data_IF_592871609836
#
_entry.id   IF_592871609836
#
_cell.length_a   1.000
_cell.length_b   1.000
_cell.length_c   1.000
_cell.angle_alpha   90.00
_cell.angle_beta   90.00
_cell.angle_gamma   90.00
#
_symmetry.space_group_name_H-M   'P 1'
#
loop_
_entity.id
_entity.type
_entity.pdbx_description
1 polymer ?
#
# COMPACT_ATOMS: atom_id res chain seq x y z
N UNK A 1 5.01 9.06 30.34
CA UNK A 1 4.82 10.51 30.42
C UNK A 1 6.03 10.91 29.07
N UNK A 2 5.38 12.09 28.71
CA UNK A 2 5.98 12.82 27.40
C UNK A 2 4.98 11.82 26.07
N UNK A 3 4.55 11.45 26.19
CA UNK A 3 3.53 11.31 25.09
C UNK A 3 2.15 12.16 25.41
N UNK A 4 1.66 13.09 23.89
CA UNK A 4 0.47 13.50 24.04
C UNK A 4 -0.52 12.83 23.58
N UNK A 5 -0.57 11.99 22.70
CA UNK A 5 -1.67 11.20 22.54
C UNK A 5 -1.37 9.46 21.95
N UNK A 6 -2.06 8.38 22.59
CA UNK A 6 -1.67 7.27 22.39
C UNK A 6 -3.07 5.88 21.49
N UNK A 7 -2.76 5.85 20.22
CA UNK A 7 -3.77 5.44 19.48
C UNK A 7 -3.79 3.55 19.77
N UNK A 8 -4.60 2.90 19.51
CA UNK A 8 -4.36 1.17 19.57
C UNK A 8 -5.11 1.00 17.80
N UNK A 9 -4.46 0.54 17.31
CA UNK A 9 -4.75 -0.07 16.15
C UNK A 9 -5.00 -1.94 16.29
N UNK A 10 -5.66 -2.11 16.01
CA UNK A 10 -6.01 -4.39 15.34
C UNK A 10 -6.15 -3.91 13.74
N UNK A 11 -4.93 -4.37 13.58
CA UNK A 11 -5.21 -5.02 12.16
C UNK A 11 -5.78 -6.09 11.76
N UNK A 12 -6.55 -6.64 10.98
CA UNK A 12 -7.07 -7.98 10.76
C UNK A 12 -8.13 -8.19 9.77
N UNK A 13 -7.88 -9.14 9.24
CA UNK A 13 -8.90 -9.72 8.26
C UNK A 13 -10.49 -10.49 9.51
N UNK A 14 -11.23 -9.80 9.53
CA UNK A 14 -12.13 -10.48 10.36
C UNK A 14 -13.22 -11.68 9.74
N UNK A 15 -13.01 -12.68 9.72
CA UNK A 15 -13.50 -13.77 9.19
C UNK A 15 -14.73 -14.13 9.84
N UNK A 16 -15.68 -13.87 9.57
CA UNK A 16 -17.15 -14.26 9.95
C UNK A 16 -17.82 -15.48 9.48
N UNK A 17 -16.86 -16.08 9.03
CA UNK A 17 -17.07 -17.47 8.72
C UNK A 17 -16.82 -18.40 9.63
N UNK A 18 -15.51 -18.17 10.26
CA UNK A 18 -15.03 -18.93 11.34
C UNK A 18 -16.01 -18.47 12.47
N UNK A 19 -16.82 -17.68 12.78
CA UNK A 19 -17.66 -16.99 13.84
C UNK A 19 -18.44 -18.12 14.52
N UNK A 20 -18.37 -18.34 15.81
CA UNK A 20 -19.31 -18.92 16.37
C UNK A 20 -20.92 -18.35 16.20
N UNK A 21 -21.25 -17.35 15.99
CA UNK A 21 -22.49 -16.76 15.21
C UNK A 21 -22.58 -16.71 14.17
N UNK A 22 -22.29 -17.54 12.87
CA UNK A 22 -22.29 -17.23 11.73
C UNK A 22 -23.45 -17.51 11.49
N UNK A 23 -24.55 -18.80 11.72
CA UNK A 23 -25.81 -19.19 11.63
C UNK A 23 -26.64 -18.33 12.09
N UNK A 24 -26.37 -17.54 13.50
CA UNK A 24 -27.80 -16.42 13.81
C UNK A 24 -27.32 -14.87 12.75
N UNK A 25 -26.12 -14.77 12.34
CA UNK A 25 -25.82 -13.67 11.48
C UNK A 25 -26.85 -14.27 9.83
N UNK A 26 -26.44 -15.17 9.48
CA UNK A 26 -27.45 -15.90 8.34
C UNK A 26 -29.09 -15.77 8.44
N UNK A 27 -28.95 -15.94 9.44
CA UNK A 27 -30.80 -15.93 10.04
C UNK A 27 -31.42 -14.42 10.19
N UNK A 28 -30.58 -13.94 10.82
CA UNK A 28 -30.96 -12.31 11.27
C UNK A 28 -30.54 -11.47 9.77
N UNK A 29 -30.02 -11.47 9.23
CA UNK A 29 -29.68 -10.93 7.90
C UNK A 29 -29.46 -11.24 6.46
N UNK A 30 -29.76 -12.36 6.00
CA UNK A 30 -29.96 -12.64 4.66
C UNK A 30 -31.34 -12.80 4.52
N UNK A 31 -32.21 -12.47 4.98
CA UNK A 31 -33.48 -12.50 4.38
C UNK A 31 -34.32 -13.90 4.06
N UNK A 32 -33.52 -14.74 3.24
CA UNK A 32 -33.83 -16.12 3.37
C UNK A 32 -32.94 -16.79 3.70
N UNK A 33 -32.42 -17.35 4.56
CA UNK A 33 -31.27 -18.73 4.72
C UNK A 33 -31.24 -19.65 4.38
N UNK A 34 -32.28 -19.99 3.79
CA UNK A 34 -32.33 -21.26 3.03
C UNK A 34 -31.70 -21.21 1.49
N UNK A 35 -31.49 -20.08 1.07
CA UNK A 35 -30.98 -19.94 -0.35
C UNK A 35 -29.07 -19.95 -0.28
N UNK A 36 -28.60 -20.13 0.98
CA UNK A 36 -27.38 -19.41 1.17
C UNK A 36 -26.65 -21.06 1.14
N UNK A 37 -25.17 -20.84 0.47
CA UNK A 37 -24.54 -21.84 0.73
C UNK A 37 -23.32 -21.25 0.83
N UNK A 38 -22.78 -22.08 2.20
CA UNK A 38 -22.08 -21.61 3.53
C UNK A 38 -20.83 -21.96 2.20
N UNK A 39 -20.74 -23.09 1.75
CA UNK A 39 -19.07 -23.09 1.15
C UNK A 39 -19.27 -22.44 -0.70
N UNK A 40 -20.33 -21.77 -0.86
CA UNK A 40 -19.65 -20.47 -1.80
C UNK A 40 -18.87 -19.66 -1.80
N UNK A 41 -17.71 -19.83 -2.85
CA UNK A 41 -16.69 -18.67 -2.50
C UNK A 41 -16.78 -17.17 -2.40
N UNK A 42 -17.98 -16.73 -3.04
CA UNK A 42 -18.26 -15.66 -3.29
C UNK A 42 -19.03 -14.89 -1.54
N UNK A 43 -19.79 -15.94 -0.76
CA UNK A 43 -20.73 -16.04 0.11
C UNK A 43 -19.13 -15.57 1.06
N UNK A 44 -18.21 -16.89 0.95
CA UNK A 44 -17.33 -16.42 2.25
C UNK A 44 -16.64 -15.34 2.26
N UNK A 45 -16.25 -14.96 0.79
CA UNK A 45 -15.45 -13.55 0.62
C UNK A 45 -16.04 -12.20 1.25
N UNK A 46 -17.75 -12.59 0.63
CA UNK A 46 -18.70 -11.32 1.88
C UNK A 46 -18.33 -11.15 3.08
N UNK A 47 -18.26 -12.46 3.78
CA UNK A 47 -18.50 -12.58 4.95
C UNK A 47 -16.76 -12.18 5.88
N UNK A 48 -15.39 -11.97 4.67
CA UNK A 48 -13.82 -11.20 5.30
C UNK A 48 -14.10 -9.73 5.11
N UNK A 49 -14.29 -9.07 6.50
CA UNK A 49 -13.94 -8.00 7.54
C UNK A 49 -12.65 -7.28 7.32
N UNK A 50 -12.19 -6.90 6.33
CA UNK A 50 -10.99 -6.43 5.95
C UNK A 50 -10.95 -5.20 7.03
N UNK A 51 -10.54 -5.14 8.24
CA UNK A 51 -11.19 -4.24 8.98
C UNK A 51 -9.64 -3.70 9.96
N UNK A 52 -9.95 -2.55 10.50
CA UNK A 52 -9.28 -1.85 11.83
C UNK A 52 -10.04 -1.64 13.06
N UNK A 53 -9.42 -2.04 13.98
CA UNK A 53 -10.70 -2.14 14.87
C UNK A 53 -11.73 -2.09 14.79
N UNK A 54 -12.05 -3.35 13.36
CA UNK A 54 -13.66 -3.86 13.52
C UNK A 54 -14.15 -2.96 12.33
N UNK A 55 -13.15 -1.65 11.73
CA UNK A 55 -14.12 -0.26 11.01
C UNK A 55 -13.89 -0.89 9.43
N UNK A 56 -14.40 -0.33 8.71
CA UNK A 56 -13.83 -0.85 7.63
C UNK A 56 -14.21 0.99 6.38
N UNK A 57 -13.38 0.70 5.53
CA UNK A 57 -13.92 2.05 4.20
C UNK A 57 -14.07 3.40 4.86
N UNK A 58 -12.96 3.71 5.96
CA UNK A 58 -13.02 4.79 6.24
C UNK A 58 -13.64 5.48 7.11
N UNK A 59 -14.47 4.59 8.00
CA UNK A 59 -15.66 4.69 9.28
C UNK A 59 -15.05 5.00 10.53
N UNK A 60 -13.79 4.38 10.72
CA UNK A 60 -13.03 4.34 11.89
C UNK A 60 -12.87 5.64 12.98
N UNK A 61 -13.64 5.95 13.48
CA UNK A 61 -13.48 7.43 14.32
C UNK A 61 -13.06 7.48 15.49
N UNK A 62 -12.38 9.10 15.87
CA UNK A 62 -11.45 9.63 17.12
C UNK A 62 -10.10 9.25 16.76
N UNK A 63 -9.61 8.79 15.33
CA UNK A 63 -8.34 9.26 15.49
C UNK A 63 -7.89 10.91 14.70
N UNK A 64 -7.90 11.34 16.26
CA UNK A 64 -7.52 12.92 15.83
C UNK A 64 -6.67 13.32 17.26
N UNK A 65 -5.91 14.46 16.39
CA UNK A 65 -4.67 14.42 17.16
C UNK A 65 -4.34 16.18 16.82
N UNK A 66 -3.16 16.73 17.65
CA UNK A 66 -2.74 18.54 17.25
C UNK A 66 -1.25 17.87 16.46
N UNK A 67 -1.17 19.01 16.10
CA UNK A 67 0.62 19.16 15.51
C UNK A 67 1.11 19.46 16.13
N UNK A 68 2.07 18.74 16.54
CA UNK A 68 3.53 18.69 16.95
C UNK A 68 3.10 17.49 18.00
N UNK A 69 2.08 17.21 18.37
CA UNK A 69 1.81 16.31 19.55
C UNK A 69 2.64 15.00 19.31
N UNK A 70 3.51 14.45 20.53
CA UNK A 70 4.10 12.88 20.50
C UNK A 70 3.23 12.50 20.48
N UNK A 71 2.89 11.23 19.24
CA UNK A 71 1.64 10.39 19.42
C UNK A 71 2.59 9.15 19.76
N UNK A 72 1.93 8.02 19.98
CA UNK A 72 2.54 6.62 20.39
C UNK A 72 1.46 5.90 19.39
N UNK A 73 1.88 5.25 18.34
CA UNK A 73 0.67 4.39 17.62
C UNK A 73 1.41 3.00 18.41
N UNK A 74 -0.26 2.51 19.33
CA UNK A 74 0.20 0.63 19.34
C UNK A 74 -0.48 0.13 18.31
N UNK A 75 0.34 -0.93 17.52
CA UNK A 75 -0.32 -1.75 16.33
C UNK A 75 -0.28 -3.12 16.89
N UNK A 76 -1.16 -3.80 16.18
CA UNK A 76 -1.56 -5.55 16.31
C UNK A 76 -1.62 -5.92 14.98
N UNK A 77 -1.25 -7.06 14.72
CA UNK A 77 -1.64 -7.86 13.27
C UNK A 77 -2.51 -9.14 14.38
N UNK A 78 -3.12 -9.58 14.12
CA UNK A 78 -4.16 -10.96 14.43
C UNK A 78 -4.92 -11.41 12.90
N UNK A 79 -4.73 -12.77 12.88
CA UNK A 79 -5.32 -13.56 12.23
C UNK A 79 -4.79 -14.66 11.74
N UNK A 80 -5.09 -15.11 10.40
CA UNK A 80 -4.71 -15.87 9.21
C UNK A 80 -3.40 -16.04 8.56
N UNK A 81 -2.63 -16.52 7.61
CA UNK A 81 -1.82 -16.47 7.08
C UNK A 81 -2.32 -15.63 6.24
N UNK A 82 -3.03 -15.17 5.69
CA UNK A 82 -3.62 -13.82 4.63
C UNK A 82 -3.09 -12.28 5.70
N UNK A 83 -2.73 -12.41 6.94
CA UNK A 83 -3.12 -10.90 7.67
C UNK A 83 -1.86 -10.49 7.72
N UNK A 84 -0.92 -10.87 6.31
CA UNK A 84 0.37 -10.03 6.03
C UNK A 84 -0.48 -8.22 5.51
N UNK A 85 0.30 -7.52 6.90
CA UNK A 85 -0.24 -6.17 6.62
C UNK A 85 0.84 -4.94 6.46
N UNK A 86 0.97 -4.58 5.59
CA UNK A 86 1.80 -3.13 5.48
C UNK A 86 1.02 -2.05 5.24
N UNK A 87 1.06 -2.09 7.01
CA UNK A 87 0.46 -0.35 7.45
C UNK A 87 1.31 0.53 6.95
N UNK A 88 0.84 1.82 6.45
CA UNK A 88 1.48 3.25 5.88
C UNK A 88 0.18 4.25 6.29
N UNK A 89 0.95 4.85 7.19
CA UNK A 89 0.26 6.56 7.44
C UNK A 89 1.08 7.46 5.80
N UNK A 90 0.20 7.62 5.32
CA UNK A 90 0.17 9.09 4.30
C UNK A 90 0.48 9.81 5.07
N UNK A 91 1.64 10.85 4.39
CA UNK A 91 1.73 12.21 4.92
C UNK A 91 2.90 12.82 5.93
N UNK A 92 2.75 11.32 6.69
CA UNK A 92 3.56 11.97 7.81
C UNK A 92 4.30 10.47 8.11
N UNK A 93 5.79 10.69 8.81
CA UNK A 93 6.44 9.75 9.29
C UNK A 93 6.89 9.37 10.53
N UNK A 94 6.87 8.22 10.88
CA UNK A 94 6.89 7.37 12.02
C UNK A 94 8.85 7.19 12.61
N UNK A 95 9.21 7.30 13.67
CA UNK A 95 10.40 6.83 13.88
C UNK A 95 9.62 4.87 15.06
N UNK A 96 10.25 3.90 14.18
CA UNK A 96 10.20 2.90 14.98
C UNK A 96 11.68 2.13 15.01
N UNK A 97 12.00 2.27 16.63
CA UNK A 97 13.27 2.17 17.12
C UNK A 97 14.14 2.69 16.63
N UNK A 98 14.48 4.19 16.54
CA UNK A 98 15.10 5.20 16.07
C UNK A 98 15.37 4.77 14.50
N UNK A 99 14.44 4.43 14.11
CA UNK A 99 14.57 3.99 12.12
C UNK A 99 13.20 5.43 11.98
N UNK A 100 13.61 6.09 11.43
CA UNK A 100 12.63 6.69 9.88
C UNK A 100 11.61 6.19 9.24
N UNK A 101 10.47 5.40 9.09
CA UNK A 101 10.00 5.24 7.95
C UNK A 101 8.37 5.51 8.03
N UNK A 102 7.38 5.50 7.34
CA UNK A 102 6.20 6.11 7.16
C UNK A 102 5.27 4.65 7.35
N UNK A 103 5.46 3.09 7.64
CA UNK A 103 5.30 2.40 7.87
C UNK A 103 5.73 1.06 8.55
N UNK A 104 5.09 -0.16 8.63
CA UNK A 104 5.45 -1.17 9.38
C UNK A 104 4.46 -1.93 9.01
N UNK A 105 5.21 -3.48 8.64
CA UNK A 105 4.71 -4.74 8.52
C UNK A 105 4.06 -5.67 10.01
N UNK A 106 2.77 -5.58 9.86
CA UNK A 106 2.69 -7.04 10.97
C UNK A 106 1.68 -7.97 10.22
N UNK A 107 2.17 -9.33 11.26
CA UNK A 107 1.71 -10.29 10.98
C UNK A 107 0.96 -10.93 12.16
N UNK A 108 0.16 -11.94 12.21
CA UNK A 108 -0.67 -12.64 13.26
C UNK A 108 0.19 -12.59 14.30
N UNK A 109 -0.25 -11.97 15.56
CA UNK A 109 -0.07 -12.25 17.14
C UNK A 109 1.74 -11.09 17.03
N UNK A 110 1.86 -10.65 16.01
CA UNK A 110 3.04 -9.72 16.29
C UNK A 110 2.20 -8.17 16.31
N UNK A 111 3.03 -7.38 17.33
CA UNK A 111 2.71 -6.08 17.70
C UNK A 111 4.00 -5.42 17.83
N UNK A 112 3.62 -3.94 16.87
CA UNK A 112 4.80 -2.67 17.17
C UNK A 112 4.30 -1.63 17.82
N UNK A 113 5.22 -0.65 18.17
CA UNK A 113 4.79 0.57 18.84
C UNK A 113 5.98 1.38 17.88
N UNK A 114 5.37 2.58 17.31
CA UNK A 114 5.65 3.41 16.34
C UNK A 114 5.29 4.96 16.78
N UNK A 115 6.64 5.71 16.93
CA UNK A 115 6.25 6.86 17.10
C UNK A 115 6.14 7.84 16.10
N UNK A 116 4.70 9.35 16.29
CA UNK A 116 4.81 10.16 15.17
C UNK A 116 4.78 11.35 15.93
N UNK A 117 5.70 12.48 15.10
CA UNK A 117 5.07 13.55 15.20
C UNK A 117 5.05 14.59 14.13
N UNK A 118 3.45 14.94 14.24
CA UNK A 118 2.24 15.60 13.01
C UNK A 118 3.00 16.86 12.99
N UNK A 119 3.31 17.08 11.19
CA UNK A 119 4.63 18.36 11.31
C UNK A 119 2.82 19.58 10.34
N UNK A 120 1.93 18.73 9.81
CA UNK A 120 1.56 19.18 8.91
C UNK A 120 -0.38 18.95 9.58
N UNK A 121 -1.14 20.29 9.58
CA UNK A 121 -2.54 20.21 9.71
C UNK A 121 -3.36 19.40 8.52
N UNK A 122 -4.17 18.76 8.27
CA UNK A 122 -5.02 18.16 7.36
C UNK A 122 -5.35 16.85 7.94
N UNK A 123 -6.41 16.34 7.14
CA UNK A 123 -6.81 14.69 6.85
C UNK A 123 -5.89 13.82 6.02
N UNK A 124 -5.29 12.66 7.08
CA UNK A 124 -4.31 11.68 6.45
C UNK A 124 -5.07 10.48 6.42
N UNK A 125 -4.68 9.65 5.77
CA UNK A 125 -4.83 8.12 5.44
C UNK A 125 -4.01 7.41 6.37
N UNK A 126 -4.33 6.07 7.38
CA UNK A 126 -3.83 5.54 7.94
C UNK A 126 -4.06 4.12 6.96
N UNK A 127 -3.41 2.96 6.15
CA UNK A 127 -4.19 1.93 5.15
C UNK A 127 -2.92 0.99 5.73
N UNK A 128 -3.73 -0.13 5.24
CA UNK A 128 -2.95 -1.50 4.33
C UNK A 128 -2.45 -1.08 2.92
N UNK A 129 -1.18 -1.57 2.61
CA UNK A 129 -0.92 -0.93 1.51
C UNK A 129 -1.06 -3.06 0.60
N UNK A 130 -1.09 -3.86 1.42
CA UNK A 130 -1.82 -5.33 0.69
C UNK A 130 -2.87 -4.62 0.08
N UNK A 131 -2.44 -4.99 -1.56
CA UNK A 131 -3.59 -4.64 -2.02
C UNK A 131 -5.55 -4.88 -2.08
N UNK A 132 -5.34 -6.32 -1.88
CA UNK A 132 -6.45 -7.22 -1.43
C UNK A 132 -7.12 -6.33 -0.16
N UNK A 133 -6.29 -6.30 0.81
CA UNK A 133 -6.64 -5.54 2.69
C UNK A 133 -7.08 -4.24 1.96
N UNK A 134 -6.52 -3.38 0.74
CA UNK A 134 -7.06 -2.14 0.64
C UNK A 134 -7.78 -2.17 0.02
N UNK A 135 -8.31 -2.86 -0.69
CA UNK A 135 -9.37 -3.09 -1.55
C UNK A 135 -10.86 -3.15 -0.98
N UNK A 136 -10.63 -4.62 -0.23
CA UNK A 136 -11.47 -4.77 1.02
C UNK A 136 -11.96 -3.86 1.95
N UNK A 137 -11.29 -2.65 2.23
CA UNK A 137 -11.60 -1.41 2.87
C UNK A 137 -10.88 -1.07 4.11
N UNK A 138 -9.68 -1.97 4.30
CA UNK A 138 -8.53 -1.65 5.13
C UNK A 138 -7.51 -0.19 5.10
N UNK A 139 -8.77 0.58 5.25
CA UNK A 139 -8.06 2.56 5.22
C UNK A 139 -8.95 3.21 5.67
N UNK A 140 -8.45 3.92 6.57
CA UNK A 140 -9.16 4.48 7.66
C UNK A 140 -8.45 6.53 7.31
N UNK A 141 -8.86 7.23 8.13
CA UNK A 141 -8.63 8.70 8.00
C UNK A 141 -7.92 8.99 9.54
N UNK A 142 -6.73 9.56 9.51
CA UNK A 142 -6.83 10.72 11.03
C UNK A 142 -6.39 12.41 10.64
N UNK A 143 -6.97 12.98 11.50
CA UNK A 143 -7.22 14.32 11.27
C UNK A 143 -6.05 14.73 12.15
N UNK A 144 -5.36 15.72 11.85
CA UNK A 144 -4.39 16.47 12.53
C UNK A 144 -4.58 17.98 12.43
N UNK A 145 -5.04 18.49 13.48
CA UNK A 145 -5.65 20.17 14.01
C UNK A 145 -4.60 20.47 14.42
N UNK A 146 -4.66 21.97 13.62
CA UNK A 146 -4.05 23.28 13.95
C UNK A 146 -4.22 23.74 15.97
N UNK A 147 -3.91 22.94 16.94
CA UNK A 147 -4.76 23.33 18.40
C UNK A 147 -3.84 24.42 19.15
N UNK A 148 -2.42 24.48 18.46
CA UNK A 148 -1.47 25.85 19.65
C UNK A 148 -1.20 26.60 18.54
N UNK A 149 -0.68 27.55 19.18
CA UNK A 149 -0.46 28.86 18.03
C UNK A 149 1.11 28.83 18.19
N UNK A 150 1.76 27.93 17.74
CA UNK A 150 3.44 27.83 17.28
C UNK A 150 3.68 28.89 16.70
N UNK A 151 4.47 29.65 16.57
CA UNK A 151 5.58 30.87 15.68
C UNK A 151 6.35 30.05 14.62
N UNK A 152 6.12 29.73 13.40
CA UNK A 152 6.06 29.29 12.36
C UNK A 152 7.90 29.52 12.22
N UNK A 153 8.46 27.81 12.80
CA UNK A 153 10.00 27.42 12.28
C UNK A 153 9.62 27.95 11.42
N UNK A 154 11.35 28.61 10.93
CA UNK A 154 11.31 29.10 9.57
C UNK A 154 12.22 27.35 9.01
N UNK A 155 11.53 26.86 8.17
CA UNK A 155 11.92 25.60 7.63
C UNK A 155 12.94 26.50 6.40
N UNK A 156 14.31 25.74 6.68
CA UNK A 156 15.77 26.14 6.40
C UNK A 156 15.11 25.58 4.49
N UNK A 157 14.68 26.02 3.56
CA UNK A 157 14.42 25.52 2.41
C UNK A 157 15.77 25.22 1.62
N UNK A 158 16.51 24.04 1.36
CA UNK A 158 17.56 23.81 0.44
C UNK A 158 17.30 24.04 -0.63
N UNK A 159 18.17 23.23 -1.49
CA UNK A 159 17.88 23.36 -3.27
C UNK A 159 16.84 22.78 -3.69
N UNK A 160 16.15 23.33 -4.88
CA UNK A 160 15.36 23.00 -5.83
C UNK A 160 15.98 21.76 -6.48
N UNK A 161 15.37 20.85 -6.18
CA UNK A 161 15.78 19.45 -6.94
C UNK A 161 14.69 19.45 -8.72
N UNK A 162 14.96 19.64 -9.74
CA UNK A 162 14.36 19.61 -11.05
C UNK A 162 14.42 18.50 -11.54
N UNK A 163 13.18 17.70 -11.59
CA UNK A 163 12.96 16.32 -12.56
C UNK A 163 12.14 16.62 -13.21
N UNK A 164 11.82 15.61 -14.49
CA UNK A 164 11.27 15.66 -16.07
C UNK A 164 10.34 14.12 -15.73
N UNK A 165 9.63 14.01 -15.74
CA UNK A 165 9.10 12.64 -15.59
C UNK A 165 8.00 12.11 -16.52
N UNK A 166 8.17 11.14 -17.51
CA UNK A 166 6.59 10.61 -18.15
C UNK A 166 6.46 9.17 -17.55
N UNK A 167 5.26 9.03 -18.14
CA UNK A 167 4.50 7.83 -17.80
C UNK A 167 4.12 7.37 -19.58
N UNK A 168 4.64 5.84 -19.47
CA UNK A 168 4.70 6.00 -21.11
C UNK A 168 4.59 3.98 -21.15
N UNK A 169 3.65 3.88 -21.74
CA UNK A 169 3.25 2.19 -22.49
C UNK A 169 4.46 1.65 -23.46
N UNK A 170 4.56 0.56 -23.03
CA UNK A 170 5.79 -0.18 -23.31
C UNK A 170 5.87 -1.21 -23.44
N UNK A 171 5.83 -2.50 -23.95
CA UNK A 171 6.01 -3.35 -23.87
C UNK A 171 7.14 -4.43 -23.52
N UNK A 172 6.71 -5.32 -22.14
CA UNK A 172 7.80 -5.40 -21.35
C UNK A 172 8.18 -6.97 -21.18
N UNK A 173 9.06 -7.70 -21.97
CA UNK A 173 9.92 -9.26 -21.39
C UNK A 173 10.32 -9.31 -20.11
N UNK A 174 9.32 -9.96 -19.43
CA UNK A 174 10.34 -10.60 -18.06
C UNK A 174 11.03 -11.46 -18.32
N UNK A 175 11.20 -12.29 -19.26
CA UNK A 175 11.91 -13.84 -19.98
C UNK A 175 12.74 -13.49 -21.28
N UNK A 176 13.18 -12.01 -20.94
CA UNK A 176 14.12 -11.98 -22.61
C UNK A 176 15.33 -13.03 -22.23
N UNK A 177 15.86 -13.50 -21.90
CA UNK A 177 17.12 -14.60 -22.09
C UNK A 177 16.35 -15.77 -21.45
N UNK A 178 15.88 -16.55 -21.89
CA UNK A 178 15.60 -18.37 -22.26
C UNK A 178 16.60 -19.10 -22.12
N UNK A 179 17.44 -18.69 -22.27
CA UNK A 179 18.70 -19.36 -21.72
C UNK A 179 18.77 -19.51 -20.55
N UNK A 180 18.75 -18.70 -19.74
CA UNK A 180 19.52 -18.79 -18.21
C UNK A 180 18.32 -19.26 -17.38
N UNK A 181 17.09 -19.65 -17.52
CA UNK A 181 16.37 -20.27 -17.29
C UNK A 181 17.14 -21.78 -16.62
N UNK A 182 16.87 -21.25 -15.25
CA UNK A 182 17.25 -23.15 -14.66
C UNK A 182 16.10 -24.40 -15.26
N UNK A 183 17.49 -25.08 -16.31
CA UNK A 183 16.22 -26.36 -16.44
C UNK A 183 15.99 -27.12 -15.07
N UNK A 184 14.71 -26.35 -13.93
CA UNK A 184 14.27 -26.72 -12.52
C UNK A 184 12.85 -27.28 -13.19
N UNK A 185 13.12 -28.48 -13.26
CA UNK A 185 11.68 -29.53 -13.70
C UNK A 185 11.13 -29.41 -14.72
N UNK A 186 10.84 -30.86 -15.16
CA UNK A 186 9.86 -31.41 -16.23
C UNK A 186 8.25 -30.49 -15.79
N UNK A 187 7.90 -29.17 -16.05
CA UNK A 187 6.85 -28.37 -15.80
C UNK A 187 6.14 -28.61 -16.90
N UNK A 188 5.24 -30.02 -16.45
CA UNK A 188 3.95 -29.92 -17.63
C UNK A 188 2.68 -29.61 -16.28
N UNK A 189 2.93 -29.35 -15.22
CA UNK A 189 1.55 -29.22 -14.55
C UNK A 189 1.14 -28.40 -13.72
N UNK A 190 2.24 -27.66 -13.58
CA UNK A 190 1.78 -25.73 -13.15
C UNK A 190 2.30 -24.61 -13.96
N UNK A 191 2.61 -24.51 -15.12
CA UNK A 191 2.35 -23.51 -16.07
C UNK A 191 0.98 -22.93 -16.63
N UNK A 192 0.28 -23.88 -16.26
CA UNK A 192 -0.88 -23.58 -16.77
C UNK A 192 -1.60 -22.88 -15.60
N UNK A 193 -1.04 -22.39 -15.13
CA UNK A 193 -2.14 -21.45 -13.46
C UNK A 193 -1.42 -19.88 -13.86
N UNK A 194 -0.15 -19.58 -14.20
CA UNK A 194 0.18 -18.35 -14.77
C UNK A 194 -0.10 -17.50 -15.94
N UNK A 195 -0.32 -18.54 -16.75
CA UNK A 195 -0.56 -18.35 -17.89
C UNK A 195 -2.05 -18.06 -18.67
N UNK A 196 -2.96 -18.85 -18.10
CA UNK A 196 -4.14 -19.64 -18.30
C UNK A 196 -5.55 -18.31 -17.63
N UNK A 197 -5.07 -17.05 -17.87
CA UNK A 197 -5.80 -16.03 -17.36
C UNK A 197 -5.65 -14.40 -18.11
N UNK A 198 -4.97 -14.86 -19.00
CA UNK A 198 -4.54 -13.78 -20.49
C UNK A 198 -6.02 -14.14 -21.31
N UNK A 199 -7.22 -14.40 -21.27
CA UNK A 199 -8.13 -15.09 -22.49
C UNK A 199 -8.41 -13.64 -22.70
N UNK A 200 -7.35 -13.11 -23.80
CA UNK A 200 -7.15 -11.26 -24.31
C UNK A 200 -5.81 -11.85 -25.49
N UNK A 201 -5.27 -13.02 -25.79
CA UNK A 201 -3.81 -12.51 -26.27
C UNK A 201 -4.35 -14.03 -27.92
N UNK A 202 -4.22 -13.60 -29.38
CA UNK A 202 -4.67 -14.90 -29.97
C UNK A 202 -4.11 -16.18 -30.29
N UNK A 203 -4.02 -17.35 -30.20
CA UNK A 203 -3.40 -18.17 -30.35
C UNK A 203 -2.47 -17.92 -31.84
N UNK A 204 -1.07 -18.05 -31.38
CA UNK A 204 -0.47 -19.71 -31.97
C UNK A 204 1.48 -18.85 -31.40
N UNK A 205 1.61 -20.13 -31.26
CA UNK A 205 3.49 -20.47 -31.25
C UNK A 205 4.73 -19.80 -30.60
N UNK A 206 4.46 -18.52 -29.94
CA UNK A 206 5.50 -17.88 -29.01
C UNK A 206 4.95 -17.96 -27.57
N UNK A 207 5.62 -18.22 -26.54
CA UNK A 207 5.96 -17.84 -25.35
C UNK A 207 6.60 -16.64 -25.00
N UNK A 208 5.44 -15.82 -25.17
CA UNK A 208 5.82 -14.01 -24.98
C UNK A 208 5.48 -13.92 -23.72
N UNK A 209 5.80 -13.85 -22.77
CA UNK A 209 5.86 -13.28 -21.54
C UNK A 209 5.74 -11.24 -21.42
N UNK A 210 5.25 -11.25 -22.47
CA UNK A 210 5.02 -9.73 -23.46
C UNK A 210 4.33 -9.07 -22.64
N UNK A 211 3.93 -8.45 -21.59
CA UNK A 211 3.00 -7.63 -20.59
C UNK A 211 3.04 -5.90 -20.88
N UNK A 212 2.21 -5.26 -21.53
CA UNK A 212 1.88 -3.91 -21.38
C UNK A 212 1.78 -3.64 -19.87
N UNK A 213 3.17 -2.86 -19.48
CA UNK A 213 3.76 -2.13 -18.55
C UNK A 213 3.71 -0.44 -18.58
N UNK A 214 3.58 0.36 -17.84
CA UNK A 214 3.90 1.75 -17.95
C UNK A 214 5.35 2.18 -17.34
N UNK A 215 6.09 2.36 -17.76
CA UNK A 215 7.07 2.75 -17.57
C UNK A 215 7.48 3.90 -17.47
N UNK A 216 8.64 4.45 -16.47
CA UNK A 216 8.70 5.90 -15.97
C UNK A 216 9.89 6.39 -16.15
N UNK A 217 10.36 7.35 -17.22
CA UNK A 217 11.03 7.94 -18.03
C UNK A 217 11.51 9.35 -17.35
N UNK A 218 13.05 9.43 -16.90
CA UNK A 218 13.25 11.04 -16.91
C UNK A 218 14.65 11.19 -18.23
N UNK A 219 14.45 12.78 -18.00
CA UNK A 219 14.87 13.19 -19.55
C UNK A 219 15.91 13.81 -19.17
N UNK A 220 16.48 14.51 -18.31
CA UNK A 220 17.82 14.68 -18.34
C UNK A 220 18.53 13.98 -17.25
N UNK A 221 18.75 13.01 -17.22
CA UNK A 221 19.45 11.81 -17.04
C UNK A 221 20.52 10.99 -18.15
N UNK A 222 21.04 11.19 -18.99
CA UNK A 222 22.06 10.13 -20.16
C UNK A 222 21.89 8.66 -18.94
N UNK A 223 21.95 7.55 -19.55
CA UNK A 223 21.84 6.75 -19.08
C UNK A 223 23.37 6.39 -18.49
N UNK A 224 23.29 6.74 -17.13
CA UNK A 224 24.61 6.38 -16.49
C UNK A 224 25.09 5.00 -16.62
N UNK A 225 25.93 4.61 -17.48
CA UNK A 225 25.94 3.41 -17.96
C UNK A 225 26.15 2.41 -16.89
N UNK A 226 26.30 2.50 -16.03
CA UNK A 226 25.82 1.25 -14.78
C UNK A 226 24.33 1.34 -14.24
N UNK A 227 23.26 2.22 -14.82
CA UNK A 227 21.52 1.67 -14.14
C UNK A 227 21.86 0.35 -15.07
N UNK A 228 21.97 -0.15 -16.20
CA UNK A 228 21.38 -0.97 -17.18
C UNK A 228 20.52 -1.82 -16.40
N UNK A 229 20.52 -2.49 -14.83
CA UNK A 229 20.02 -3.52 -14.44
C UNK A 229 18.62 -3.04 -13.54
N UNK A 230 18.18 -1.68 -13.43
CA UNK A 230 17.17 -1.32 -12.56
C UNK A 230 16.12 -1.04 -13.96
N UNK A 231 15.14 -2.10 -13.91
CA UNK A 231 13.63 -2.31 -14.67
C UNK A 231 12.83 -1.85 -13.88
N UNK A 232 13.15 -0.43 -13.22
CA UNK A 232 12.47 0.13 -12.38
C UNK A 232 12.55 1.83 -13.03
N UNK A 233 12.03 2.83 -12.19
CA UNK A 233 11.41 4.70 -12.26
C UNK A 233 12.99 4.85 -12.33
N UNK A 234 13.49 6.07 -13.17
CA UNK A 234 14.56 6.83 -12.65
C UNK A 234 15.16 6.89 -10.88
N UNK A 235 15.79 6.75 -10.59
CA UNK A 235 16.61 7.28 -9.34
C UNK A 235 16.55 8.65 -9.10
N UNK A 236 15.48 9.13 -8.15
CA UNK A 236 15.56 10.65 -7.41
C UNK A 236 16.45 10.58 -6.05
N UNK A 237 17.01 11.65 -6.26
CA UNK A 237 17.88 12.17 -5.09
C UNK A 237 17.71 13.19 -4.38
N UNK A 238 17.49 13.50 -2.96
CA UNK A 238 17.39 14.25 -2.61
C UNK A 238 18.40 14.57 -1.09
N UNK A 239 18.68 15.75 -0.25
CA UNK A 239 19.08 15.66 1.00
C UNK A 239 18.19 16.33 1.30
N UNK A 240 17.90 16.38 2.95
CA UNK A 240 17.51 16.85 4.29
C UNK A 240 17.31 18.42 4.03
N UNK A 241 15.90 19.01 3.66
CA UNK A 241 15.58 20.28 3.25
C UNK A 241 15.69 20.85 2.08
N UNK A 242 15.97 19.94 1.15
CA UNK A 242 15.91 20.24 -0.50
C UNK A 242 14.60 19.81 -0.73
N UNK A 243 13.84 20.79 -2.09
CA UNK A 243 12.46 20.70 -2.31
C UNK A 243 12.78 19.92 -3.84
N UNK A 244 11.89 18.71 -3.91
CA UNK A 244 11.75 18.21 -5.46
C UNK A 244 10.25 18.35 -6.18
N UNK A 245 10.66 19.32 -7.09
CA UNK A 245 9.96 19.94 -8.01
C UNK A 245 9.75 18.69 -9.09
N UNK A 246 8.58 17.96 -9.26
CA UNK A 246 8.40 16.59 -10.27
C UNK A 246 7.76 17.24 -11.67
N UNK A 247 8.10 17.54 -12.58
CA UNK A 247 7.09 17.79 -14.03
C UNK A 247 6.90 16.35 -14.30
N UNK A 248 5.93 15.95 -14.12
CA UNK A 248 5.34 14.78 -14.40
C UNK A 248 3.92 14.82 -15.92
N UNK A 249 4.35 14.20 -17.01
CA UNK A 249 3.94 14.17 -18.36
C UNK A 249 3.28 12.99 -18.30
N UNK A 250 1.99 12.49 -18.29
CA UNK A 250 1.26 11.05 -18.51
C UNK A 250 0.81 11.29 -20.24
N UNK A 251 1.53 10.31 -20.95
CA UNK A 251 2.04 9.68 -22.39
C UNK A 251 1.17 8.51 -22.55
N UNK A 252 0.69 7.81 -21.68
CA UNK A 252 -0.12 6.79 -21.50
C UNK A 252 -1.69 6.98 -21.73
N UNK A 253 -2.32 6.00 -21.83
CA UNK A 253 -3.58 5.86 -22.67
C UNK A 253 -5.14 6.09 -21.21
N UNK A 254 -4.32 5.86 -20.15
CA UNK A 254 -4.98 5.95 -18.81
C UNK A 254 -4.41 7.23 -18.17
N UNK A 255 -5.49 7.97 -16.57
CA UNK A 255 -4.89 9.12 -15.67
C UNK A 255 -4.28 8.38 -15.36
N UNK A 256 -2.89 8.51 -15.11
CA UNK A 256 -1.73 8.53 -13.81
C UNK A 256 -1.35 9.44 -13.14
N UNK A 257 -0.88 9.37 -11.76
CA UNK A 257 -0.03 10.13 -11.16
C UNK A 257 1.09 9.65 -10.31
N UNK A 258 1.89 10.58 -9.48
CA UNK A 258 3.26 10.04 -9.09
C UNK A 258 3.13 10.82 -7.54
N UNK A 259 3.21 9.83 -6.46
CA UNK A 259 3.71 9.79 -5.15
C UNK A 259 4.74 9.64 -4.96
N UNK A 260 5.30 10.15 -3.59
CA UNK A 260 6.77 9.06 -3.14
C UNK A 260 5.89 9.09 -1.43
N UNK A 261 6.95 7.90 -1.02
CA UNK A 261 6.68 7.78 0.09
C UNK A 261 7.44 8.19 0.89
N UNK A 262 7.15 8.88 2.43
CA UNK A 262 8.13 9.76 3.03
C UNK A 262 8.57 10.99 2.96
N UNK A 263 7.88 11.86 2.23
CA UNK A 263 7.93 12.88 1.87
C UNK A 263 6.89 13.80 2.09
N UNK A 264 6.70 15.27 2.59
CA UNK A 264 6.11 16.11 2.83
C UNK A 264 5.47 16.82 1.44
N UNK A 265 4.45 16.33 1.07
CA UNK A 265 3.86 16.88 -0.10
C UNK A 265 3.09 18.51 -0.46
#
# INVERSE_FOLDING_TARGET
KGIDKEFYLLFSIFDENDSWYLNKNIEAFTGDPSKVDEKDPDFMESNKMHAVNGYLYGNLPGLAMCKNDKVSWHLIGLGSHYDMHGVHFQGNTIDLRGTTRDGLALFPHLSGTALMQPDRVGTFKVVCRTFDHFVGGMKHLYEVSGCRSTTRAQQQHGAIRLYYISAEEVEWDYASNKSSAPKIYNISSYEERCAARSQLLPEEGELSAAQRVVSVLCRKAALITGILYLNLGPLLHAEVGDSVLIVFKNKASRPYSISAHGIEE
#
